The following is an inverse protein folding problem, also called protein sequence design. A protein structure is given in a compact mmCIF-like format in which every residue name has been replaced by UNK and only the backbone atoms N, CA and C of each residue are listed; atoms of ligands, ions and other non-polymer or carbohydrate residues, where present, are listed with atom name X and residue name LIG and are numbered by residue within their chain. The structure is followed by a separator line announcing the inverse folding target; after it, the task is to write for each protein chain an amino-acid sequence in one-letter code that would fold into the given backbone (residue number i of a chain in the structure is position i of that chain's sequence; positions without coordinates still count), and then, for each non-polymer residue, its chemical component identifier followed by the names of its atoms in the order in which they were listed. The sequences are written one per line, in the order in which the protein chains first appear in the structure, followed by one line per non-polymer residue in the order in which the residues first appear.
data_IF_419775090897
#
_entry.id   IF_419775090897
#
_cell.length_a   1.000
_cell.length_b   1.000
_cell.length_c   1.000
_cell.angle_alpha   90.00
_cell.angle_beta   90.00
_cell.angle_gamma   90.00
#
_symmetry.space_group_name_H-M   'P 1'
#
loop_
_entity.id
_entity.type
_entity.pdbx_description
1 polymer ?
#
# COMPACT_ATOMS: atom_id res chain seq x y z
N UNK A 1 -0.10 9.60 -16.43
CA UNK A 1 0.00 9.33 -15.10
C UNK A 1 -0.90 10.75 -14.15
N UNK A 2 -1.35 10.75 -13.49
CA UNK A 2 -2.46 11.96 -13.55
C UNK A 2 -2.62 12.15 -12.37
N UNK A 3 -3.20 13.59 -11.79
CA UNK A 3 -3.15 13.95 -10.45
C UNK A 3 -3.77 13.12 -9.59
N UNK A 4 -4.61 12.08 -9.61
CA UNK A 4 -5.23 11.22 -8.58
C UNK A 4 -3.79 10.06 -8.40
N UNK A 5 -3.09 9.51 -9.44
CA UNK A 5 -1.99 8.91 -9.53
C UNK A 5 -1.07 9.10 -8.23
N UNK A 6 -0.82 10.37 -7.93
CA UNK A 6 -0.09 10.97 -7.62
C UNK A 6 -0.19 11.38 -6.06
N UNK A 7 -1.31 11.78 -5.79
CA UNK A 7 -1.97 11.49 -4.72
C UNK A 7 -1.93 10.24 -3.76
N UNK A 8 -2.73 9.46 -4.91
CA UNK A 8 -2.17 8.11 -4.65
C UNK A 8 -1.42 7.28 -3.96
N UNK A 9 -0.50 7.12 -4.68
CA UNK A 9 1.34 7.16 -4.74
C UNK A 9 1.43 8.26 -3.20
N UNK A 10 1.21 9.21 -2.71
CA UNK A 10 1.33 9.71 -1.60
C UNK A 10 1.04 9.45 -0.24
N UNK A 11 -0.70 9.01 -0.69
CA UNK A 11 -1.00 8.35 0.63
C UNK A 11 -0.97 7.07 0.61
N UNK A 12 -0.15 6.15 -0.40
CA UNK A 12 0.01 4.37 0.44
C UNK A 12 1.55 4.55 0.58
N UNK A 13 2.55 5.39 0.63
CA UNK A 13 3.24 6.16 0.88
C UNK A 13 3.49 6.29 2.27
N UNK A 14 2.58 7.07 2.45
CA UNK A 14 1.94 7.70 4.10
C UNK A 14 1.67 6.41 4.91
N UNK A 15 0.83 5.30 4.48
CA UNK A 15 0.42 3.80 4.70
C UNK A 15 1.54 3.48 5.07
N UNK A 16 2.39 2.96 4.37
CA UNK A 16 3.67 2.41 4.65
C UNK A 16 4.49 2.52 5.95
N UNK A 17 4.40 4.08 6.16
CA UNK A 17 5.01 4.96 7.57
C UNK A 17 4.04 4.31 9.05
N UNK A 18 2.60 4.46 8.56
CA UNK A 18 1.63 4.12 9.44
C UNK A 18 1.69 2.07 9.39
N UNK A 19 2.04 1.69 8.72
CA UNK A 19 1.84 0.04 9.09
C UNK A 19 3.59 -0.16 9.47
N UNK A 20 4.19 0.35 9.42
CA UNK A 20 5.57 0.22 11.14
C UNK A 20 4.89 0.97 12.31
N UNK A 21 3.98 2.02 12.27
CA UNK A 21 3.33 2.21 13.62
C UNK A 21 2.45 0.87 14.30
N UNK A 22 1.69 0.14 13.27
CA UNK A 22 0.26 -0.62 13.36
C UNK A 22 0.93 -2.14 13.08
N UNK A 23 2.86 -2.78 13.21
CA UNK A 23 3.30 -3.76 12.53
C UNK A 23 2.48 -4.38 11.99
N UNK A 24 2.05 -4.22 10.78
CA UNK A 24 1.71 -4.79 9.69
C UNK A 24 2.44 -5.85 9.58
N UNK A 25 3.42 -6.64 9.89
CA UNK A 25 3.80 -8.07 9.43
C UNK A 25 3.21 -8.73 10.08
N UNK A 26 2.52 -8.82 11.15
CA UNK A 26 1.72 -9.01 12.16
C UNK A 26 0.43 -10.32 11.46
N UNK A 27 -0.38 -9.62 10.82
CA UNK A 27 -0.95 -9.77 9.72
C UNK A 27 -1.04 -10.05 8.33
N UNK A 28 0.34 -9.91 7.91
CA UNK A 28 0.64 -10.28 6.81
C UNK A 28 0.58 -11.29 6.53
N UNK A 29 0.32 -12.22 5.22
CA UNK A 29 0.58 -13.77 5.75
C UNK A 29 1.85 -14.20 5.38
N UNK A 30 2.49 -14.98 5.77
CA UNK A 30 3.70 -15.75 6.16
C UNK A 30 4.51 -14.42 6.69
N UNK A 31 4.83 -13.21 6.76
CA UNK A 31 5.61 -12.74 7.77
C UNK A 31 4.76 -12.73 9.22
N UNK A 32 3.50 -13.16 9.38
CA UNK A 32 2.95 -13.53 10.73
C UNK A 32 3.44 -14.50 11.54
N UNK A 33 3.79 -15.55 11.03
CA UNK A 33 4.39 -16.66 11.78
C UNK A 33 5.56 -16.34 11.97
N UNK A 34 6.83 -15.14 11.62
CA UNK A 34 7.89 -14.48 12.22
C UNK A 34 7.50 -14.04 13.60
N UNK A 35 8.80 -14.02 14.31
CA UNK A 35 9.07 -13.17 15.57
C UNK A 35 9.06 -11.88 15.04
N UNK A 36 8.53 -10.80 15.75
CA UNK A 36 8.52 -9.42 15.80
C UNK A 36 9.96 -8.76 15.43
N UNK A 37 10.93 -8.80 15.88
CA UNK A 37 12.35 -8.44 15.02
C UNK A 37 12.39 -9.18 13.50
N UNK A 38 12.52 -9.91 13.35
CA UNK A 38 12.45 -10.98 11.74
C UNK A 38 11.42 -10.40 11.15
N UNK A 39 10.45 -10.60 11.68
CA UNK A 39 9.24 -9.91 10.50
C UNK A 39 9.17 -7.96 10.09
N UNK A 40 9.52 -7.36 11.39
CA UNK A 40 10.01 -6.11 10.73
C UNK A 40 11.36 -5.91 9.92
N UNK A 41 12.14 -6.77 10.31
CA UNK A 41 13.18 -6.78 9.35
C UNK A 41 12.94 -6.96 7.36
N UNK A 42 12.06 -8.29 7.33
CA UNK A 42 11.68 -8.39 6.14
C UNK A 42 11.37 -7.63 5.90
N UNK A 43 9.92 -7.01 6.42
CA UNK A 43 8.77 -6.39 5.87
C UNK A 43 9.84 -4.93 5.26
N UNK A 44 10.98 -4.11 6.36
CA UNK A 44 11.12 -3.10 5.84
C UNK A 44 12.22 -3.54 4.49
N UNK A 45 13.24 -4.42 4.62
CA UNK A 45 13.80 -4.99 3.77
C UNK A 45 13.05 -4.73 2.15
N UNK A 46 11.96 -5.55 2.13
CA UNK A 46 11.11 -5.72 1.06
C UNK A 46 10.72 -4.61 0.64
N UNK A 47 10.35 -3.41 1.11
CA UNK A 47 10.49 -2.51 0.89
C UNK A 47 11.25 -1.54 -0.33
N UNK A 48 12.84 -1.97 -0.42
CA UNK A 48 13.85 -1.57 -0.99
C UNK A 48 13.43 -1.68 -2.50
N UNK A 49 13.47 -2.98 -2.89
CA UNK A 49 13.05 -3.36 -4.19
C UNK A 49 11.80 -2.84 -4.50
N UNK A 50 10.33 -2.88 -3.47
CA UNK A 50 9.23 -2.02 -4.04
C UNK A 50 9.17 -1.00 -4.40
N UNK A 51 10.13 -0.20 -3.05
CA UNK A 51 9.93 0.94 -4.10
C UNK A 51 10.92 1.59 -4.94
N UNK A 52 12.37 1.18 -5.31
CA UNK A 52 12.98 0.99 -6.43
C UNK A 52 12.35 0.72 -7.53
N UNK A 53 11.37 0.04 -7.96
CA UNK A 53 10.10 -0.25 -8.80
C UNK A 53 9.27 0.61 -8.76
N UNK A 54 9.04 0.89 -8.07
CA UNK A 54 7.66 1.96 -7.98
C UNK A 54 8.58 3.31 -8.81
N UNK A 55 9.81 4.20 -8.38
CA UNK A 55 9.75 5.02 -8.54
C UNK A 55 10.55 4.85 -10.25
N UNK A 56 11.27 3.47 -10.41
CA UNK A 56 11.45 3.22 -11.97
C UNK A 56 10.76 3.37 -12.88
N UNK A 57 9.59 2.67 -12.76
CA UNK A 57 8.41 2.97 -13.53
C UNK A 57 7.70 4.08 -13.75
N UNK A 58 7.73 4.83 -12.78
CA UNK A 58 7.42 6.26 -12.35
C UNK A 58 7.82 7.17 -13.57
N UNK A 59 9.51 6.81 -14.05
CA UNK A 59 9.93 7.90 -14.63
C UNK A 59 10.37 7.46 -15.95
N UNK A 60 10.26 5.89 -16.01
CA UNK A 60 10.54 5.59 -17.39
C UNK A 60 9.87 4.84 -18.12
N UNK A 61 9.40 5.81 -19.52
CA UNK A 61 7.92 5.89 -20.18
C UNK A 61 7.16 5.30 -20.91
N UNK A 62 7.82 4.08 -20.88
CA UNK A 62 7.25 3.01 -22.16
C UNK A 62 6.46 1.95 -21.74
N UNK A 63 6.51 1.83 -20.17
CA UNK A 63 5.48 1.18 -19.20
C UNK A 63 4.57 1.92 -18.54
N UNK A 64 4.70 3.25 -18.80
CA UNK A 64 3.98 4.16 -17.45
C UNK A 64 2.65 4.07 -17.85
N UNK A 65 1.93 3.62 -18.78
CA UNK A 65 0.61 3.53 -19.06
C UNK A 65 -0.06 2.19 -17.68
N UNK A 66 0.78 1.22 -18.20
CA UNK A 66 0.46 -0.05 -17.80
C UNK A 66 0.63 -0.30 -16.54
N UNK A 67 1.94 0.28 -15.85
CA UNK A 67 2.38 0.46 -14.32
C UNK A 67 1.06 1.38 -14.06
N UNK A 68 0.91 2.58 -14.32
CA UNK A 68 -0.02 3.54 -13.09
C UNK A 68 -1.87 2.92 -13.22
N UNK A 69 -1.84 1.72 -14.67
CA UNK A 69 -3.06 1.05 -14.25
C UNK A 69 -3.59 0.53 -13.37
N UNK A 70 -1.86 -0.98 -13.12
CA UNK A 70 -1.82 -1.21 -12.10
C UNK A 70 -1.67 -1.29 -10.98
N UNK A 71 -1.29 -0.52 -10.87
CA UNK A 71 -0.71 0.48 -9.42
C UNK A 71 -2.20 1.02 -8.69
N UNK A 72 -3.53 1.88 -9.86
CA UNK A 72 -4.66 1.98 -9.19
C UNK A 72 -5.26 0.51 -9.10
N UNK A 73 -5.56 -0.76 -9.38
CA UNK A 73 -5.68 -1.64 -9.20
C UNK A 73 -5.05 -2.33 -7.58
N UNK A 74 -3.81 -1.86 -7.24
CA UNK A 74 -3.33 -2.41 -6.47
C UNK A 74 -3.96 -1.96 -5.12
N UNK A 75 -3.65 -0.46 -5.63
CA UNK A 75 -4.45 0.11 -4.66
C UNK A 75 -6.19 0.17 -3.92
N UNK A 76 -6.62 -0.95 -4.70
CA UNK A 76 -8.24 -1.28 -4.30
C UNK A 76 -8.30 -2.48 -3.91
N UNK A 77 -7.17 -3.22 -4.35
CA UNK A 77 -6.92 -4.77 -3.55
C UNK A 77 -6.34 -4.43 -2.37
N UNK A 78 -5.30 -3.15 -2.31
CA UNK A 78 -4.54 -3.22 -0.30
C UNK A 78 -6.15 -2.97 0.35
N UNK A 79 -7.16 -1.92 -0.58
CA UNK A 79 -8.24 -1.43 0.34
C UNK A 79 -8.89 -2.98 0.88
N UNK A 80 -9.01 -3.60 -0.28
CA UNK A 80 -10.11 -4.94 0.20
C UNK A 80 -9.36 -5.56 1.65
N UNK A 81 -7.86 -5.86 1.48
CA UNK A 81 -7.28 -6.70 2.12
C UNK A 81 -7.42 -6.41 3.42
N UNK A 82 -7.01 -5.11 4.06
CA UNK A 82 -7.37 -4.13 5.18
C UNK A 82 -8.96 -4.44 5.44
N UNK A 83 -9.92 -4.72 4.69
CA UNK A 83 -11.10 -4.65 5.18
C UNK A 83 -11.16 -5.91 5.47
N UNK A 84 -10.63 -7.17 4.54
CA UNK A 84 -10.45 -8.78 5.00
C UNK A 84 -10.09 -8.67 6.31
N UNK A 85 -8.38 -8.15 6.81
CA UNK A 85 -8.04 -8.17 8.31
C UNK A 85 -8.46 -7.19 9.08
N UNK A 86 -9.61 -6.87 9.22
CA UNK A 86 -10.38 -6.08 9.91
C UNK A 86 -10.55 -6.75 11.25
N UNK A 87 -10.91 -7.46 11.55
CA UNK A 87 -10.96 -8.48 12.54
C UNK A 87 -10.29 -9.70 13.16
N UNK A 88 -8.96 -9.25 12.03
CA UNK A 88 -7.96 -9.92 13.36
C UNK A 88 -7.15 -9.88 14.22
N UNK A 89 -6.82 -10.70 15.14
CA UNK A 89 -6.68 -10.66 16.38
C UNK A 89 -5.96 -9.65 16.40
N UNK A 90 -4.67 -9.40 15.92
CA UNK A 90 -3.32 -8.99 15.63
C UNK A 90 -3.63 -7.18 14.87
N UNK A 91 -4.72 -7.29 14.36
CA UNK A 91 -5.02 -5.77 13.34
C UNK A 91 -4.74 -4.48 14.31
N UNK A 92 -4.04 -3.67 13.95
CA UNK A 92 -3.60 -2.35 14.77
C UNK A 92 -4.18 -1.03 14.24
N UNK A 93 -4.56 -1.53 12.92
CA UNK A 93 -5.30 -0.40 11.88
C UNK A 93 -7.04 -0.22 12.47
N UNK A 94 -6.90 0.27 13.01
CA UNK A 94 -8.35 0.76 13.75
C UNK A 94 -8.90 2.00 14.20
N UNK A 95 -8.04 3.04 13.93
CA UNK A 95 -8.14 4.42 13.90
C UNK A 95 -8.22 5.11 12.57
N UNK A 96 -9.12 6.31 12.97
CA UNK A 96 -9.30 7.44 12.12
C UNK A 96 -8.30 7.77 10.81
N UNK A 97 -6.80 7.65 11.38
CA UNK A 97 -5.89 7.91 10.75
C UNK A 97 -5.60 7.13 9.75
N UNK A 98 -5.25 5.93 10.03
CA UNK A 98 -5.29 4.83 9.83
C UNK A 98 -5.95 4.70 8.28
N UNK A 99 -7.18 4.38 8.94
CA UNK A 99 -8.76 4.10 7.40
C UNK A 99 -8.64 5.53 6.36
N UNK A 100 -8.63 6.74 7.15
CA UNK A 100 -8.52 7.51 5.97
C UNK A 100 -7.41 7.46 5.54
N UNK A 101 -6.39 6.82 5.35
CA UNK A 101 -5.13 6.89 4.61
C UNK A 101 -5.87 5.76 3.31
N UNK A 102 -5.73 5.10 3.93
CA UNK A 102 -6.24 3.81 3.33
C UNK A 102 -7.88 3.63 2.30
N UNK A 103 -8.46 4.05 2.85
CA UNK A 103 -9.53 4.59 2.04
C UNK A 103 -9.02 5.45 1.25
N UNK A 104 -8.89 6.37 1.44
CA UNK A 104 -8.29 7.68 0.77
C UNK A 104 -7.39 7.36 -0.91
N UNK A 105 -6.00 6.59 -0.30
CA UNK A 105 -5.48 5.95 -1.64
C UNK A 105 -6.27 4.68 -2.27
N UNK A 106 -7.41 4.01 -1.68
CA UNK A 106 -8.54 3.35 -2.46
C UNK A 106 -9.41 4.36 -3.28
N UNK A 107 -9.59 5.35 -3.02
CA UNK A 107 -10.48 5.89 -4.04
C UNK A 107 -9.92 6.85 -4.83
N UNK A 108 -8.51 7.16 -4.61
CA UNK A 108 -7.62 7.84 -5.57
C UNK A 108 -7.40 6.84 -6.99
N UNK A 109 -7.29 5.60 -6.54
CA UNK A 109 -6.83 4.41 -7.63
C UNK A 109 -8.28 4.38 -7.83
N UNK A 110 -9.11 3.87 -7.70
CA UNK A 110 -10.86 4.05 -8.40
C UNK A 110 -10.86 5.58 -9.31
N UNK A 111 -10.42 6.33 -8.72
CA UNK A 111 -11.38 7.74 -9.36
C UNK A 111 -9.98 7.81 -10.73
N UNK A 112 -8.69 7.47 -10.39
CA UNK A 112 -7.69 7.47 -11.72
C UNK A 112 -8.10 6.14 -12.77
N UNK A 113 -8.47 5.36 -12.58
CA UNK A 113 -8.52 4.38 -13.31
C UNK A 113 -10.33 4.58 -14.59
N UNK A 114 -11.23 5.58 -13.62
CA UNK A 114 -12.06 6.27 -14.25
C UNK A 114 -11.87 6.98 -15.39
N UNK A 115 -11.40 8.22 -14.59
CA UNK A 115 -11.04 10.24 -14.96
C UNK A 115 -10.02 10.08 -16.15
N UNK A 116 -8.87 8.78 -16.40
CA UNK A 116 -8.02 8.59 -17.29
C UNK A 116 -8.42 9.02 -18.88
#
# INVERSE_FOLDING_TARGET
MDFFFFVGLALISMHEMDAIRCKEWRIFPGLSLLDDRTGFLVFMIAHVPLFSAVFWFTVHGTAQRSFSVGFDIFLLVHLVAHLLFLKHKRNEFRDWLSWSIIIGAGVCGFVDLFVR
#
